data_IF_471217931688
#
_entry.id   IF_471217931688
#
_cell.length_a   1.000
_cell.length_b   1.000
_cell.length_c   1.000
_cell.angle_alpha   90.00
_cell.angle_beta   90.00
_cell.angle_gamma   90.00
#
_symmetry.space_group_name_H-M   'P 1'
#
loop_
_entity.id
_entity.type
_entity.pdbx_description
1 polymer ?
#
# COMPACT_ATOMS: atom_id res chain seq x y z
N UNK A 1 6.33 -20.79 21.77
CA UNK A 1 5.93 -21.96 21.13
C UNK A 1 6.47 -21.48 19.82
N UNK A 2 6.20 -20.05 18.99
CA UNK A 2 6.84 -19.64 17.96
C UNK A 2 8.42 -19.76 17.96
N UNK A 3 9.06 -19.67 19.06
CA UNK A 3 10.89 -19.52 19.78
C UNK A 3 11.13 -20.84 19.26
N UNK A 4 10.55 -21.50 19.80
CA UNK A 4 10.85 -23.00 19.82
C UNK A 4 10.58 -24.17 18.59
N UNK A 5 9.60 -23.74 17.63
CA UNK A 5 9.20 -24.39 16.94
C UNK A 5 10.30 -23.84 15.66
N UNK A 6 10.43 -22.60 15.76
CA UNK A 6 11.76 -22.14 14.69
C UNK A 6 12.84 -22.79 14.89
N UNK A 7 13.11 -22.45 16.08
CA UNK A 7 14.99 -23.10 16.89
C UNK A 7 14.38 -24.89 16.31
N UNK A 8 13.82 -25.40 16.72
CA UNK A 8 13.65 -26.60 16.11
C UNK A 8 14.02 -26.88 14.81
N UNK A 9 12.73 -26.50 13.94
CA UNK A 9 12.96 -26.66 12.08
C UNK A 9 13.92 -25.85 11.86
N UNK A 10 14.91 -24.99 12.37
CA UNK A 10 15.78 -24.41 11.78
C UNK A 10 17.37 -25.83 12.39
N UNK A 11 17.15 -26.08 13.20
CA UNK A 11 18.09 -27.04 13.93
C UNK A 11 18.09 -28.67 12.87
N UNK A 12 16.38 -28.73 12.20
CA UNK A 12 16.63 -29.63 11.27
C UNK A 12 16.92 -29.60 9.67
N UNK A 13 16.62 -28.49 9.55
CA UNK A 13 16.89 -27.68 7.74
C UNK A 13 16.69 -26.33 8.20
N UNK A 14 18.04 -25.65 8.21
CA UNK A 14 18.69 -24.04 8.45
C UNK A 14 18.37 -23.11 7.52
N UNK A 15 17.90 -23.88 6.54
CA UNK A 15 17.32 -22.93 4.90
C UNK A 15 15.75 -22.95 4.94
N UNK A 16 15.07 -23.08 5.82
CA UNK A 16 13.93 -22.74 6.20
C UNK A 16 13.47 -21.58 6.59
N UNK A 17 12.38 -20.97 5.64
CA UNK A 17 12.30 -19.30 6.16
C UNK A 17 10.74 -19.69 6.63
N UNK A 18 10.44 -18.59 7.95
CA UNK A 18 9.25 -18.38 8.95
C UNK A 18 8.86 -17.26 9.03
N UNK A 19 7.43 -17.55 8.60
CA UNK A 19 6.36 -16.09 8.83
C UNK A 19 5.19 -16.54 10.20
N UNK A 20 5.18 -15.39 10.63
CA UNK A 20 3.59 -15.23 11.85
C UNK A 20 3.71 -14.38 11.73
N UNK A 21 2.74 -14.00 12.54
CA UNK A 21 1.62 -15.01 13.43
C UNK A 21 0.29 -15.61 12.70
N UNK A 22 0.48 -15.32 11.48
CA UNK A 22 -0.67 -15.44 10.61
C UNK A 22 -1.77 -14.60 11.34
N UNK A 23 -1.65 -13.54 11.53
CA UNK A 23 -2.96 -12.45 11.75
C UNK A 23 -4.05 -12.52 11.17
N UNK A 24 -5.50 -12.09 11.58
CA UNK A 24 -6.65 -11.15 10.60
C UNK A 24 -5.32 -9.85 10.28
N UNK A 25 -6.03 -9.11 9.85
CA UNK A 25 -6.09 -7.50 8.77
C UNK A 25 -5.96 -7.25 10.02
N UNK A 26 -4.35 -6.35 10.23
CA UNK A 26 -3.72 -5.04 11.26
C UNK A 26 -4.62 -4.54 11.85
N UNK A 27 -5.48 -3.63 11.30
CA UNK A 27 -6.21 -2.98 11.39
C UNK A 27 -7.94 -3.63 12.02
N UNK A 28 -7.65 -4.50 12.14
CA UNK A 28 -9.19 -5.17 12.43
C UNK A 28 -9.26 -5.00 14.36
N UNK A 29 -10.28 -4.98 14.64
CA UNK A 29 -10.69 -5.07 15.83
C UNK A 29 -10.35 -3.57 16.61
N UNK A 30 -10.14 -2.68 16.07
CA UNK A 30 -9.56 -0.89 16.28
C UNK A 30 -8.61 -1.17 16.81
N UNK A 31 -7.79 -1.81 15.61
CA UNK A 31 -5.91 -2.40 15.69
C UNK A 31 -5.42 -3.43 16.89
N UNK A 32 -7.04 -3.66 17.75
CA UNK A 32 -6.75 -4.90 19.02
C UNK A 32 -5.69 -6.05 18.00
N UNK A 33 -5.82 -6.03 16.92
CA UNK A 33 -5.18 -7.06 16.62
C UNK A 33 -3.38 -7.11 16.53
N UNK A 34 -3.26 -5.90 15.93
CA UNK A 34 -2.20 -5.52 15.45
C UNK A 34 -1.29 -5.10 17.24
N UNK A 35 -1.87 -4.24 17.87
CA UNK A 35 -1.04 -3.70 19.41
C UNK A 35 -1.41 -5.39 20.61
N UNK A 36 -2.19 -6.01 20.40
CA UNK A 36 -2.86 -7.11 21.11
C UNK A 36 -2.32 -8.54 20.92
N UNK A 37 -1.82 -8.56 20.08
CA UNK A 37 -1.85 -10.05 19.11
C UNK A 37 -0.08 -10.03 18.10
N UNK A 38 -0.22 -9.41 18.00
CA UNK A 38 0.56 -9.21 16.26
C UNK A 38 1.97 -8.48 17.04
N UNK A 39 2.12 -7.32 17.81
CA UNK A 39 3.19 -6.40 18.37
C UNK A 39 3.99 -7.21 19.07
N UNK A 40 3.34 -8.00 20.28
CA UNK A 40 3.74 -8.77 21.63
C UNK A 40 4.73 -10.04 20.93
N UNK A 41 3.97 -10.70 19.82
CA UNK A 41 4.53 -11.70 19.24
C UNK A 41 5.92 -11.06 18.67
N UNK A 42 5.68 -10.22 17.54
CA UNK A 42 7.10 -9.33 17.15
C UNK A 42 8.42 -9.10 18.15
N UNK A 43 7.71 -8.58 19.23
CA UNK A 43 9.06 -8.03 20.44
C UNK A 43 9.63 -9.42 20.42
N UNK A 44 8.94 -10.97 20.27
CA UNK A 44 9.82 -11.50 21.23
C UNK A 44 10.40 -12.41 20.79
N UNK A 45 10.48 -12.46 19.13
CA UNK A 45 10.49 -13.09 17.90
C UNK A 45 10.83 -12.41 16.27
N UNK A 46 11.58 -11.36 16.49
CA UNK A 46 11.66 -10.66 15.34
C UNK A 46 12.84 -11.10 15.06
N UNK A 47 13.74 -11.32 15.89
CA UNK A 47 15.14 -11.99 15.57
C UNK A 47 14.84 -13.42 14.55
N UNK A 48 13.83 -13.70 14.68
CA UNK A 48 13.26 -15.27 14.57
C UNK A 48 12.77 -14.96 13.01
N UNK A 49 12.23 -14.25 12.98
CA UNK A 49 11.25 -14.22 11.64
C UNK A 49 11.74 -13.47 10.51
N UNK A 50 11.84 -14.20 8.98
CA UNK A 50 11.94 -13.74 8.21
C UNK A 50 10.75 -12.70 7.33
N UNK A 51 9.50 -12.70 7.62
CA UNK A 51 8.65 -12.11 7.53
C UNK A 51 7.50 -12.59 8.47
N UNK A 52 6.40 -10.91 8.85
CA UNK A 52 5.08 -10.98 9.23
C UNK A 52 4.01 -11.32 8.16
N UNK A 53 3.53 -12.39 9.09
CA UNK A 53 2.05 -13.03 7.86
C UNK A 53 0.98 -12.62 8.54
N UNK A 54 0.23 -12.56 7.56
CA UNK A 54 -1.18 -11.53 7.83
C UNK A 54 -2.52 -12.04 6.53
N UNK A 55 -3.48 -12.59 7.29
CA UNK A 55 -4.41 -12.51 6.30
C UNK A 55 -5.75 -11.42 6.36
N UNK A 56 -6.24 -10.97 5.19
CA UNK A 56 -7.05 -9.79 5.64
C UNK A 56 -8.01 -10.40 4.15
N UNK A 57 -9.73 -9.54 4.29
CA UNK A 57 -10.30 -10.56 3.37
C UNK A 57 -11.49 -8.85 2.75
N UNK A 58 -11.81 -8.52 2.11
CA UNK A 58 -12.61 -7.64 1.66
C UNK A 58 -12.14 -6.05 1.87
N UNK A 59 -12.56 -5.35 1.57
CA UNK A 59 -12.59 -3.74 1.78
C UNK A 59 -11.31 -3.38 0.87
N UNK A 60 -10.40 -2.22 1.15
CA UNK A 60 -9.97 -1.53 -0.21
C UNK A 60 -8.53 -1.60 -0.05
N UNK A 61 -8.12 -1.85 -1.17
CA UNK A 61 -6.33 -2.00 -1.58
C UNK A 61 -5.77 -1.01 -0.49
N UNK A 62 -6.11 0.26 -0.95
CA UNK A 62 -5.70 1.43 -0.22
C UNK A 62 -5.06 1.63 1.15
N UNK A 63 -6.59 0.52 1.70
CA UNK A 63 -6.77 0.48 3.15
C UNK A 63 -5.46 -0.55 3.58
N UNK A 64 -5.32 -1.41 3.26
CA UNK A 64 -4.60 -2.67 3.54
C UNK A 64 -3.28 -2.49 3.37
N UNK A 65 -2.95 -1.27 2.42
CA UNK A 65 -1.46 -0.41 2.25
C UNK A 65 -1.04 0.34 3.50
N UNK A 66 -2.26 1.36 3.93
CA UNK A 66 -2.18 1.88 4.77
C UNK A 66 -1.90 1.07 6.18
N UNK A 67 -2.68 0.28 6.64
CA UNK A 67 -2.44 -0.58 7.68
C UNK A 67 -1.13 -1.22 7.97
N UNK A 68 -0.65 -1.80 6.48
CA UNK A 68 0.49 -2.28 7.05
C UNK A 68 1.95 -1.61 6.79
N UNK A 69 1.40 0.27 6.54
CA UNK A 69 2.63 0.98 6.78
C UNK A 69 2.25 1.06 8.18
N UNK A 70 1.45 1.04 8.93
CA UNK A 70 1.45 1.00 10.25
C UNK A 70 2.00 0.24 11.37
N UNK A 71 1.14 -0.91 10.76
CA UNK A 71 2.57 -2.55 11.48
C UNK A 71 3.58 -2.25 11.15
N UNK A 72 4.25 -1.65 10.24
CA UNK A 72 5.88 -1.71 9.71
C UNK A 72 6.40 -0.49 10.63
N UNK A 73 5.81 0.62 10.73
CA UNK A 73 6.22 1.41 11.71
C UNK A 73 6.11 0.95 13.20
N UNK A 74 5.43 0.41 13.70
CA UNK A 74 5.26 -0.21 14.83
C UNK A 74 7.02 -1.59 14.78
N UNK A 75 7.17 -2.07 14.16
CA UNK A 75 7.35 -3.48 14.29
C UNK A 75 9.35 -2.92 13.92
N UNK A 76 9.24 -1.17 12.98
CA UNK A 76 10.91 -0.90 12.81
C UNK A 76 11.02 0.06 14.16
N UNK A 77 10.06 0.20 15.29
CA UNK A 77 10.30 0.80 16.76
C UNK A 77 10.81 -0.55 17.42
N UNK A 78 10.45 -1.52 17.23
CA UNK A 78 10.68 -2.60 17.71
C UNK A 78 11.60 -3.15 17.54
N UNK A 79 12.18 -3.53 16.30
CA UNK A 79 12.95 -4.43 15.91
C UNK A 79 14.29 -3.93 15.32
N UNK A 80 14.18 -2.23 15.23
CA UNK A 80 15.19 -0.95 14.64
C UNK A 80 15.11 -1.26 12.83
N UNK A 81 14.47 -2.44 12.28
CA UNK A 81 14.24 -2.50 10.97
C UNK A 81 12.72 -3.13 10.57
N UNK A 82 12.77 -2.58 9.17
CA UNK A 82 11.52 -3.43 8.49
C UNK A 82 11.78 -4.79 8.67
N UNK A 83 10.52 -5.77 8.59
CA UNK A 83 10.10 -6.89 8.12
C UNK A 83 9.00 -7.36 7.17
N UNK A 84 9.56 -7.70 6.22
CA UNK A 84 8.81 -8.27 5.05
C UNK A 84 7.19 -9.19 5.90
N UNK A 85 5.96 -8.09 4.69
CA UNK A 85 4.98 -8.38 5.00
C UNK A 85 4.76 -9.20 3.78
N UNK A 86 3.93 -10.79 4.46
CA UNK A 86 3.52 -11.66 3.62
C UNK A 86 2.18 -11.75 3.83
N UNK A 87 1.64 -11.43 3.01
CA UNK A 87 -0.20 -11.90 3.19
C UNK A 87 -0.65 -13.46 2.54
N UNK A 88 -0.21 -14.58 3.92
CA UNK A 88 -0.63 -15.57 3.12
C UNK A 88 -1.95 -16.36 3.14
N UNK A 89 -2.89 -15.54 2.68
CA UNK A 89 -4.58 -15.37 2.74
C UNK A 89 -5.75 -14.45 2.44
N UNK A 90 -5.27 -14.19 1.02
CA UNK A 90 -6.42 -12.90 0.87
C UNK A 90 -7.50 -13.21 -0.16
N UNK A 91 -9.15 -12.89 -0.25
CA UNK A 91 -9.73 -12.87 -0.91
C UNK A 91 -10.94 -12.00 -0.88
N UNK A 92 -11.53 -12.14 -1.56
CA UNK A 92 -12.84 -10.75 -1.55
C UNK A 92 -14.25 -12.29 -1.25
N UNK A 93 -14.77 -12.58 0.18
CA UNK A 93 -15.19 -13.37 0.80
C UNK A 93 -16.51 -12.47 -0.10
N UNK A 94 -17.58 -13.36 -0.21
CA UNK A 94 -18.99 -13.35 -0.90
C UNK A 94 -19.54 -12.46 0.20
N UNK A 95 -19.78 -12.64 1.71
CA UNK A 95 -20.51 -12.01 2.47
C UNK A 95 -20.07 -10.94 3.16
N UNK A 96 -20.17 -9.61 1.83
CA UNK A 96 -19.80 -7.98 2.26
C UNK A 96 -20.23 -7.67 3.13
N UNK A 97 -20.47 -7.11 4.58
CA UNK A 97 -21.30 -5.99 4.60
C UNK A 97 -20.87 -4.10 4.23
N UNK A 98 -20.88 -3.95 3.47
CA UNK A 98 -20.04 -2.49 2.75
C UNK A 98 -20.64 -2.02 1.66
N UNK A 99 -22.47 -2.06 1.06
CA UNK A 99 -23.15 -0.83 0.48
C UNK A 99 -22.78 -1.31 -0.95
N UNK A 100 -21.97 -2.64 -1.14
CA UNK A 100 -22.30 -3.30 -2.83
C UNK A 100 -23.33 -4.43 -2.46
N UNK A 101 -24.38 -3.83 -1.97
CA UNK A 101 -26.11 -4.48 -2.15
C UNK A 101 -25.83 -5.97 -1.90
N UNK A 102 -26.70 -6.45 -1.06
CA UNK A 102 -27.26 -7.68 -0.39
C UNK A 102 -28.34 -7.92 -1.54
N UNK A 103 -28.73 -7.22 -2.36
CA UNK A 103 -29.58 -7.62 -3.37
C UNK A 103 -29.51 -8.80 -4.35
N UNK A 104 -30.64 -10.18 -4.32
CA UNK A 104 -30.70 -11.06 -4.99
C UNK A 104 -30.80 -10.64 -6.59
N UNK A 105 -30.77 -9.50 -7.06
CA UNK A 105 -30.69 -9.02 -8.22
C UNK A 105 -29.28 -8.79 -8.87
N UNK A 106 -28.46 -9.76 -8.78
CA UNK A 106 -26.98 -9.35 -8.74
C UNK A 106 -26.71 -10.40 -10.42
N UNK A 107 -26.32 -10.01 -11.29
CA UNK A 107 -26.18 -10.66 -12.31
C UNK A 107 -25.08 -11.83 -11.89
N UNK A 108 -25.49 -12.90 -12.96
CA UNK A 108 -24.41 -14.56 -12.43
C UNK A 108 -23.54 -14.27 -12.31
N UNK A 109 -22.61 -13.47 -13.03
CA UNK A 109 -21.13 -13.16 -12.39
C UNK A 109 -20.95 -11.59 -11.63
N UNK A 110 -22.25 -11.25 -10.99
CA UNK A 110 -21.69 -10.04 -9.96
C UNK A 110 -19.85 -10.75 -9.02
N UNK A 111 -19.93 -11.71 -8.58
CA UNK A 111 -18.68 -12.11 -7.86
C UNK A 111 -17.34 -12.05 -8.40
N UNK A 112 -17.13 -12.47 -9.94
CA UNK A 112 -15.70 -12.31 -10.81
C UNK A 112 -15.34 -11.12 -10.51
N UNK A 113 -16.36 -10.04 -10.99
CA UNK A 113 -16.00 -8.81 -11.21
C UNK A 113 -15.67 -8.05 -10.05
N UNK A 114 -16.31 -8.51 -8.64
CA UNK A 114 -15.82 -8.06 -7.48
C UNK A 114 -14.54 -8.48 -6.95
N UNK A 115 -13.92 -9.89 -7.34
CA UNK A 115 -13.02 -10.25 -6.70
C UNK A 115 -11.93 -9.71 -8.00
N UNK A 116 -12.04 -9.72 -9.21
CA UNK A 116 -11.12 -9.38 -10.03
C UNK A 116 -10.86 -7.62 -9.78
N UNK A 117 -11.70 -6.33 -9.37
CA UNK A 117 -11.78 -5.15 -8.62
C UNK A 117 -10.56 -4.70 -7.28
N UNK A 118 -10.95 -6.09 -6.72
CA UNK A 118 -10.28 -6.15 -5.31
C UNK A 118 -9.10 -6.59 -5.52
N UNK A 119 -8.66 -7.92 -6.11
CA UNK A 119 -7.11 -7.91 -6.40
C UNK A 119 -6.66 -6.61 -7.27
N UNK A 120 -6.92 -6.48 -8.32
CA UNK A 120 -6.58 -5.33 -8.69
C UNK A 120 -5.99 -4.26 -7.71
N UNK A 121 -6.87 -3.74 -7.19
CA UNK A 121 -7.62 -2.66 -6.34
C UNK A 121 -6.10 -2.38 -5.36
N UNK A 122 -6.07 -4.02 -4.85
CA UNK A 122 -5.17 -4.38 -3.56
C UNK A 122 -3.49 -4.56 -3.72
N UNK A 123 -3.35 -5.34 -5.20
CA UNK A 123 -2.04 -5.65 -5.69
C UNK A 123 -1.39 -3.87 -6.02
N UNK A 124 -2.18 -3.23 -6.64
CA UNK A 124 -1.67 -1.53 -7.48
C UNK A 124 -1.42 -0.95 -6.22
N UNK A 125 -2.25 -0.58 -5.01
CA UNK A 125 -2.30 0.06 -4.02
C UNK A 125 -0.68 -0.35 -3.13
N UNK A 126 -0.64 -1.84 -2.73
CA UNK A 126 0.84 -1.77 -2.27
C UNK A 126 1.97 -1.91 -3.24
N UNK A 127 1.99 -2.00 -4.43
CA UNK A 127 3.22 -1.96 -5.52
C UNK A 127 3.53 -0.11 -5.66
N UNK A 128 2.32 0.59 -5.36
CA UNK A 128 2.35 1.57 -5.58
C UNK A 128 3.06 2.81 -4.40
N UNK A 129 2.51 2.18 -2.83
CA UNK A 129 2.89 2.93 -1.70
C UNK A 129 3.94 1.97 -0.69
N UNK A 130 3.55 0.91 -0.97
CA UNK A 130 4.55 -0.38 0.24
C UNK A 130 5.32 -1.14 -0.50
N UNK A 131 6.09 -1.30 -1.60
CA UNK A 131 6.65 -2.09 -2.54
C UNK A 131 7.63 -3.03 -1.85
N UNK A 132 8.55 -2.07 -1.21
CA UNK A 132 9.09 -3.12 -0.13
C UNK A 132 9.02 -3.81 0.84
N UNK A 133 7.70 -3.47 1.44
CA UNK A 133 6.94 -4.40 2.48
C UNK A 133 6.33 -5.43 1.76
N UNK A 134 5.77 -5.49 0.78
CA UNK A 134 5.04 -6.12 0.35
C UNK A 134 5.70 -7.38 -0.85
N UNK A 135 5.90 -8.52 0.19
CA UNK A 135 7.41 -9.20 -0.94
C UNK A 135 5.99 -10.58 -0.87
N UNK A 136 4.90 -11.24 -0.22
CA UNK A 136 4.44 -11.94 -0.31
C UNK A 136 2.76 -12.17 -0.28
N UNK A 137 1.82 -12.64 -1.28
CA UNK A 137 0.75 -12.09 -1.61
C UNK A 137 -0.09 -13.73 -2.16
N UNK A 138 -0.88 -14.65 -1.20
CA UNK A 138 -1.30 -15.67 -1.34
C UNK A 138 -2.94 -15.48 -1.56
N UNK A 139 -3.57 -15.73 -2.78
CA UNK A 139 -5.17 -15.84 -2.91
C UNK A 139 -5.08 -17.38 -2.37
N UNK A 140 -6.73 -16.90 -1.94
CA UNK A 140 -7.30 -18.02 -0.94
C UNK A 140 -7.27 -19.34 -1.86
N UNK A 141 -6.49 -20.39 -1.50
CA UNK A 141 -6.35 -21.84 -2.45
C UNK A 141 -6.90 -22.33 -3.79
N UNK A 142 -6.18 -22.46 -4.11
CA UNK A 142 -6.32 -23.30 -5.76
C UNK A 142 -7.01 -24.90 -5.62
N UNK A 143 -8.11 -24.66 -6.20
CA UNK A 143 -9.25 -25.94 -6.30
C UNK A 143 -8.43 -27.04 -7.70
N UNK A 144 -8.18 -27.73 -7.22
CA UNK A 144 -7.68 -29.09 -8.11
C UNK A 144 -6.52 -28.26 -9.27
N UNK A 145 -5.62 -27.14 -8.60
CA UNK A 145 -4.35 -26.75 -9.04
C UNK A 145 -4.96 -25.51 -9.95
N UNK A 146 -6.71 -24.57 -9.96
CA UNK A 146 -7.37 -24.00 -10.69
C UNK A 146 -8.26 -22.88 -9.94
N UNK A 147 -8.22 -21.84 -9.86
CA UNK A 147 -8.46 -20.48 -9.53
C UNK A 147 -9.86 -20.94 -9.61
N UNK A 148 -11.16 -20.88 -8.63
CA UNK A 148 -12.11 -21.15 -8.41
C UNK A 148 -12.70 -19.97 -8.98
N UNK A 149 -12.72 -18.95 -8.86
CA UNK A 149 -12.71 -17.83 -9.44
C UNK A 149 -12.56 -17.16 -10.87
N UNK A 150 -13.34 -17.16 -11.75
CA UNK A 150 -12.43 -16.37 -13.35
C UNK A 150 -12.42 -14.94 -13.19
N UNK A 151 -12.55 -14.11 -12.44
CA UNK A 151 -12.12 -12.96 -11.93
C UNK A 151 -10.85 -12.76 -11.45
N UNK A 152 -10.74 -13.43 -10.42
CA UNK A 152 -9.18 -13.78 -9.97
C UNK A 152 -8.20 -14.30 -11.13
N UNK A 153 -8.41 -14.98 -11.82
CA UNK A 153 -7.52 -15.96 -12.53
C UNK A 153 -6.63 -14.31 -13.65
N UNK A 154 -8.23 -13.74 -14.28
CA UNK A 154 -8.21 -12.68 -15.14
C UNK A 154 -7.44 -11.80 -14.31
N UNK A 155 -7.49 -11.21 -13.49
CA UNK A 155 -6.76 -9.92 -12.45
C UNK A 155 -5.73 -10.61 -12.36
N UNK A 156 -5.13 -11.91 -12.32
CA UNK A 156 -3.84 -12.14 -11.82
C UNK A 156 -3.05 -11.98 -13.36
N UNK A 157 -3.95 -12.38 -14.29
CA UNK A 157 -2.72 -12.75 -15.65
C UNK A 157 -2.55 -11.43 -16.33
N UNK A 158 -3.72 -10.42 -16.40
CA UNK A 158 -3.79 -8.78 -16.45
C UNK A 158 -2.66 -8.19 -15.85
N UNK A 159 -2.64 -8.70 -14.33
CA UNK A 159 -1.14 -7.56 -13.67
C UNK A 159 0.32 -8.22 -13.57
N UNK A 160 0.12 -9.64 -14.74
CA UNK A 160 1.36 -10.44 -15.08
C UNK A 160 2.68 -9.43 -15.38
N UNK A 161 2.19 -8.46 -16.55
CA UNK A 161 3.28 -8.14 -17.14
C UNK A 161 4.34 -6.87 -16.06
N UNK A 162 3.62 -6.94 -15.12
CA UNK A 162 4.21 -5.58 -13.84
C UNK A 162 5.43 -6.84 -13.29
N UNK A 163 6.38 -6.52 -13.78
CA UNK A 163 7.67 -7.27 -13.25
C UNK A 163 8.76 -6.46 -13.38
N UNK A 164 9.97 -6.91 -13.25
CA UNK A 164 10.97 -6.41 -13.47
C UNK A 164 11.57 -4.82 -12.07
N UNK A 165 11.71 -3.49 -12.39
CA UNK A 165 11.88 -2.78 -11.07
C UNK A 165 10.93 -1.68 -11.26
N UNK A 166 10.47 -1.38 -10.16
CA UNK A 166 9.56 -0.38 -9.80
C UNK A 166 9.38 1.05 -10.35
N UNK A 167 8.86 1.91 -11.23
CA UNK A 167 9.31 3.18 -11.90
C UNK A 167 8.22 4.23 -11.04
N UNK A 168 8.67 5.36 -10.75
CA UNK A 168 7.96 6.26 -10.16
C UNK A 168 6.76 6.61 -11.40
N UNK A 169 5.63 6.40 -10.95
CA UNK A 169 4.20 7.07 -11.86
C UNK A 169 3.32 8.18 -10.89
N UNK A 170 2.83 9.27 -11.24
CA UNK A 170 1.98 9.82 -10.56
C UNK A 170 0.62 9.97 -11.59
N UNK A 171 -0.78 10.36 -10.66
CA UNK A 171 -1.19 10.39 -11.24
C UNK A 171 -2.19 12.04 -10.69
N UNK A 172 -2.20 13.03 -11.28
CA UNK A 172 -3.54 14.03 -10.36
C UNK A 172 -4.73 13.57 -9.86
N UNK A 173 -5.30 12.31 -10.05
CA UNK A 173 -6.56 11.96 -9.65
C UNK A 173 -5.94 10.73 -8.69
N UNK A 174 -6.62 10.88 -7.13
CA UNK A 174 -5.93 9.96 -6.20
C UNK A 174 -7.22 9.19 -6.53
N UNK A 175 -8.01 8.72 -7.20
CA UNK A 175 -8.74 7.44 -7.77
C UNK A 175 -8.26 6.83 -8.89
N UNK A 176 -7.51 6.99 -9.05
CA UNK A 176 -6.77 6.30 -10.52
C UNK A 176 -5.47 5.81 -9.70
N UNK A 177 -5.25 4.15 -9.92
CA UNK A 177 -4.24 3.78 -9.19
C UNK A 177 -3.95 3.71 -10.19
N UNK A 178 -1.95 4.15 -9.96
CA UNK A 178 -1.31 3.86 -11.38
C UNK A 178 -0.44 3.57 -11.21
N UNK A 179 0.63 1.82 -11.96
CA UNK A 179 2.04 1.67 -11.03
C UNK A 179 2.49 0.97 -12.51
N UNK A 180 3.75 1.33 -12.60
CA UNK A 180 4.71 1.55 -13.79
C UNK A 180 6.19 0.38 -13.28
N UNK A 181 6.02 -0.60 -14.81
CA UNK A 181 7.43 -1.62 -13.89
C UNK A 181 8.37 -1.93 -15.06
N UNK A 182 9.25 -2.05 -15.08
CA UNK A 182 10.17 -1.68 -16.47
C UNK A 182 11.04 -3.09 -16.18
N UNK A 183 10.74 -4.14 -17.34
CA UNK A 183 10.66 -5.81 -17.75
C UNK A 183 12.28 -5.82 -17.77
N UNK A 184 13.22 -4.79 -18.35
CA UNK A 184 14.73 -4.62 -19.06
C UNK A 184 14.14 -4.06 -20.47
N UNK A 185 13.34 -4.21 -21.50
CA UNK A 185 13.04 -3.88 -22.47
C UNK A 185 11.75 -2.20 -22.85
N UNK A 186 10.74 -2.62 -22.26
CA UNK A 186 9.80 -1.75 -22.05
C UNK A 186 9.29 -1.68 -20.74
N UNK A 187 8.54 -0.11 -20.76
CA UNK A 187 8.14 0.11 -19.42
C UNK A 187 6.76 -0.44 -19.33
N UNK A 188 5.99 -1.13 -18.58
CA UNK A 188 4.70 -1.74 -18.11
C UNK A 188 4.09 -0.84 -17.48
N UNK A 189 2.47 -0.34 -18.05
CA UNK A 189 2.04 0.56 -17.10
C UNK A 189 0.54 0.07 -16.80
N UNK A 190 0.14 -0.44 -15.74
CA UNK A 190 -0.94 -0.41 -15.33
C UNK A 190 -1.76 0.58 -14.79
N UNK A 191 -3.12 0.95 -15.34
CA UNK A 191 -4.05 2.07 -14.95
C UNK A 191 -5.26 1.28 -14.55
N UNK A 192 -5.89 2.01 -13.59
CA UNK A 192 -7.17 1.27 -13.06
C UNK A 192 -7.70 2.29 -12.11
N UNK A 193 -9.48 2.06 -13.05
CA UNK A 193 -10.46 3.17 -12.10
C UNK A 193 -11.42 2.97 -11.36
N UNK A 194 -11.04 3.16 -9.65
CA UNK A 194 -11.52 2.99 -9.06
C UNK A 194 -12.81 4.04 -8.82
N UNK A 195 -13.18 4.85 -10.03
CA UNK A 195 -14.27 6.10 -10.19
C UNK A 195 -15.71 5.18 -10.21
N UNK A 196 -16.71 5.66 -9.94
CA UNK A 196 -18.09 5.26 -10.64
C UNK A 196 -18.34 5.63 -11.68
N UNK A 197 -17.46 6.45 -12.68
CA UNK A 197 -18.10 6.77 -14.02
C UNK A 197 -16.80 6.62 -14.26
N UNK A 198 -16.68 6.12 -16.26
CA UNK A 198 -16.01 6.33 -16.63
C UNK A 198 -14.63 7.79 -17.21
N UNK A 199 -13.97 7.62 -17.00
CA UNK A 199 -12.14 8.39 -17.06
C UNK A 199 -11.75 8.52 -18.52
N UNK A 200 -11.60 9.63 -18.82
CA UNK A 200 -10.08 9.62 -20.26
C UNK A 200 -8.99 10.11 -19.01
N UNK A 201 -7.99 9.53 -20.12
CA UNK A 201 -6.39 9.79 -19.41
C UNK A 201 -5.72 10.68 -20.49
N UNK A 202 -5.22 11.82 -20.00
CA UNK A 202 -4.05 12.70 -20.56
C UNK A 202 -2.62 12.46 -20.02
N UNK A 203 -1.95 12.07 -20.94
CA UNK A 203 -0.13 11.74 -20.64
C UNK A 203 0.62 13.21 -20.73
N UNK A 204 1.27 13.50 -19.94
CA UNK A 204 2.50 14.51 -19.67
C UNK A 204 3.52 14.13 -20.70
N UNK A 205 3.81 12.94 -20.72
CA UNK A 205 4.77 12.46 -21.62
C UNK A 205 4.65 12.07 -22.94
N UNK A 206 5.46 10.82 -23.39
CA UNK A 206 5.55 10.28 -24.03
C UNK A 206 4.25 9.11 -24.23
N UNK A 207 3.18 8.87 -25.46
CA UNK A 207 2.08 8.36 -25.17
C UNK A 207 2.12 6.67 -25.21
N UNK A 208 1.47 6.26 -24.15
CA UNK A 208 2.02 4.73 -24.75
C UNK A 208 1.04 3.76 -24.95
N UNK A 209 1.47 3.05 -25.92
CA UNK A 209 0.50 1.95 -26.27
C UNK A 209 0.00 1.48 -25.87
N UNK A 210 -1.69 1.30 -26.00
CA UNK A 210 -2.84 0.72 -25.01
C UNK A 210 -2.64 -0.79 -25.73
N UNK A 211 -2.43 -1.92 -24.90
CA UNK A 211 -2.19 -2.98 -25.06
C UNK A 211 -3.57 -4.39 -24.84
N UNK A 212 -3.82 -4.32 -23.75
CA UNK A 212 -4.73 -4.57 -23.06
C UNK A 212 -5.81 -3.95 -22.40
N UNK A 213 -7.04 -4.63 -21.88
CA UNK A 213 -8.18 -4.51 -21.43
C UNK A 213 -8.60 -5.09 -20.30
N UNK A 214 -8.87 -4.73 -19.26
CA UNK A 214 -9.51 -5.70 -18.09
C UNK A 214 -11.19 -5.04 -18.23
N UNK A 215 -12.01 -5.73 -18.49
CA UNK A 215 -13.45 -5.41 -19.13
C UNK A 215 -13.86 -6.60 -18.42
N UNK A 216 -15.70 -6.37 -18.27
CA UNK A 216 -16.32 -6.66 -17.37
C UNK A 216 -17.71 -6.42 -17.94
N UNK A 217 -18.40 -7.75 -18.39
CA UNK A 217 -20.21 -7.63 -18.91
C UNK A 217 -20.52 -8.95 -18.84
N UNK A 218 -22.35 -8.52 -18.37
CA UNK A 218 -22.58 -9.41 -18.18
C UNK A 218 -22.99 -10.84 -18.28
N UNK A 219 -22.55 -10.93 -19.84
CA UNK A 219 -22.88 -12.43 -20.37
C UNK A 219 -21.95 -12.70 -20.24
N UNK A 220 -20.43 -12.47 -20.44
CA UNK A 220 -19.16 -13.07 -20.39
C UNK A 220 -18.35 -12.90 -18.92
N UNK A 221 -18.88 -12.07 -18.01
CA UNK A 221 -17.86 -12.25 -16.66
C UNK A 221 -16.71 -10.97 -16.98
N UNK A 222 -15.71 -11.18 -16.18
CA UNK A 222 -14.67 -10.98 -16.43
C UNK A 222 -13.22 -11.75 -17.41
N UNK A 223 -12.76 -10.59 -18.25
CA UNK A 223 -12.02 -11.09 -19.63
C UNK A 223 -11.06 -10.13 -19.43
N UNK A 224 -10.19 -10.64 -19.93
CA UNK A 224 -8.92 -9.53 -20.34
C UNK A 224 -8.80 -9.50 -22.14
N UNK A 225 -8.98 -8.20 -22.72
CA UNK A 225 -9.04 -8.66 -24.19
C UNK A 225 -7.76 -7.59 -24.28
N UNK A 226 -6.97 -8.21 -25.66
CA UNK A 226 -6.49 -7.13 -26.45
C UNK A 226 -6.83 -6.00 -26.61
N UNK A 227 -5.96 -5.03 -27.53
CA UNK A 227 -6.94 -3.39 -27.69
C UNK A 227 -5.70 -3.28 -29.08
N UNK A 228 -6.64 -2.85 -30.51
CA UNK A 228 -5.77 -2.51 -31.32
C UNK A 228 -5.63 -0.90 -31.12
N UNK A 229 -6.52 -0.04 -30.69
CA UNK A 229 -5.97 1.08 -30.08
C UNK A 229 -6.65 1.12 -29.04
N UNK A 230 -6.03 2.74 -28.01
CA UNK A 230 -6.37 3.24 -27.10
C UNK A 230 -7.45 3.44 -26.60
N UNK A 231 -8.11 2.50 -25.88
CA UNK A 231 -9.73 2.80 -25.67
C UNK A 231 -10.01 4.55 -24.89
N UNK A 232 -10.99 5.22 -25.30
CA UNK A 232 -11.50 6.84 -25.13
C UNK A 232 -11.54 6.86 -24.35
N UNK A 233 -12.21 5.76 -22.86
CA UNK A 233 -12.29 6.18 -21.45
C UNK A 233 -11.78 4.38 -20.84
N UNK A 234 -11.64 4.62 -19.58
CA UNK A 234 -11.84 3.64 -18.51
C UNK A 234 -12.70 3.10 -17.76
N UNK A 235 -13.42 2.45 -18.27
CA UNK A 235 -14.94 2.40 -17.49
C UNK A 235 -14.75 1.65 -16.34
N UNK A 236 -15.69 2.26 -15.25
CA UNK A 236 -15.39 1.86 -13.63
C UNK A 236 -15.61 0.45 -13.14
N UNK A 237 -14.66 0.54 -12.36
CA UNK A 237 -13.60 -0.82 -11.95
C UNK A 237 -12.77 -1.59 -13.30
N UNK A 238 -12.85 -1.21 -14.22
CA UNK A 238 -11.68 -1.40 -15.54
C UNK A 238 -10.23 -1.04 -15.43
N UNK A 239 -9.41 -1.82 -16.25
CA UNK A 239 -7.86 -1.46 -16.15
C UNK A 239 -7.55 -1.61 -17.10
N UNK A 240 -6.24 -0.78 -17.95
CA UNK A 240 -5.93 -0.45 -18.80
C UNK A 240 -4.54 -0.77 -18.64
N UNK A 241 -3.82 -1.87 -19.36
CA UNK A 241 -2.37 -2.05 -19.37
C UNK A 241 -1.47 -1.48 -20.56
N UNK A 242 -0.67 -0.45 -20.97
CA UNK A 242 0.22 0.37 -21.49
C UNK A 242 1.27 -0.24 -21.64
N UNK A 243 2.02 0.20 -22.89
CA UNK A 243 3.59 -0.45 -23.18
C UNK A 243 3.97 0.77 -23.70
N UNK A 244 4.85 1.24 -22.64
CA UNK A 244 6.08 2.20 -23.67
C UNK A 244 7.71 1.76 -23.93
N UNK A 245 7.69 1.47 -24.93
CA UNK A 245 8.93 0.69 -25.50
C UNK A 245 10.31 2.08 -25.40
N UNK A 246 11.22 2.18 -24.77
CA UNK A 246 12.54 2.76 -24.39
C UNK A 246 13.73 2.13 -23.60
N UNK A 247 14.70 2.62 -23.53
CA UNK A 247 15.80 2.85 -22.10
C UNK A 247 14.98 2.78 -20.87
N UNK A 248 15.66 2.40 -20.33
CA UNK A 248 15.17 2.32 -18.77
C UNK A 248 14.99 3.56 -18.39
N UNK A 249 14.28 3.80 -17.49
CA UNK A 249 14.19 4.99 -16.92
C UNK A 249 15.73 5.36 -16.11
N UNK A 250 16.65 6.39 -16.18
CA UNK A 250 18.12 6.63 -15.66
C UNK A 250 18.02 6.32 -14.43
N UNK A 251 16.96 6.77 -13.61
CA UNK A 251 16.63 6.86 -12.40
C UNK A 251 15.86 5.99 -11.80
N UNK A 252 16.45 4.88 -11.25
CA UNK A 252 15.24 3.71 -10.44
C UNK A 252 15.22 4.38 -8.68
N UNK A 253 13.99 4.91 -8.52
CA UNK A 253 13.94 5.69 -7.07
C UNK A 253 13.74 4.58 -6.23
N UNK A 254 14.77 4.16 -5.24
CA UNK A 254 14.74 3.23 -4.12
C UNK A 254 14.03 4.32 -3.33
N UNK A 255 12.95 4.07 -3.18
CA UNK A 255 12.16 4.62 -1.70
C UNK A 255 12.84 3.82 -0.18
N UNK A 256 13.12 4.85 0.29
CA UNK A 256 13.21 4.45 1.79
C UNK A 256 11.94 5.36 2.81
N UNK A 257 12.09 4.36 3.81
CA UNK A 257 10.72 5.16 4.19
C UNK A 257 11.17 4.93 6.21
N UNK A 258 11.22 6.03 6.62
CA UNK A 258 11.41 6.51 8.48
C UNK A 258 10.01 6.45 9.04
N UNK A 259 9.37 5.99 9.84
CA UNK A 259 8.13 5.91 10.84
C UNK A 259 8.90 6.88 11.85
N UNK A 260 8.09 7.76 11.98
CA UNK A 260 7.97 9.02 13.11
C UNK A 260 8.05 8.74 14.66
N UNK A 261 8.49 9.01 15.97
CA UNK A 261 8.52 8.30 16.92
C UNK A 261 8.12 9.39 17.85
N UNK A 262 7.66 9.15 19.04
CA UNK A 262 7.67 9.98 20.12
C UNK A 262 8.76 10.32 20.47
N UNK A 263 8.34 11.02 21.41
CA UNK A 263 10.13 12.08 22.08
C UNK A 263 10.59 11.04 23.18
N UNK A 264 10.06 10.10 23.65
CA UNK A 264 10.65 9.35 24.23
C UNK A 264 10.91 8.08 23.58
N UNK A 265 10.88 8.12 22.75
CA UNK A 265 11.52 6.74 21.23
C UNK A 265 10.81 5.55 21.19
N UNK A 266 9.14 5.35 21.40
CA UNK A 266 8.10 4.91 21.54
C UNK A 266 7.48 5.08 19.40
N UNK A 267 7.11 4.20 19.39
CA UNK A 267 6.44 4.32 17.74
C UNK A 267 5.34 5.14 17.99
N UNK A 268 5.61 6.57 17.27
CA UNK A 268 4.50 7.30 17.00
C UNK A 268 3.23 7.00 16.22
N UNK A 269 2.78 5.97 16.57
CA UNK A 269 1.03 5.10 15.82
C UNK A 269 0.37 5.12 17.05
N UNK A 270 -1.21 5.22 16.26
CA UNK A 270 -2.37 5.19 17.19
C UNK A 270 -2.46 6.57 17.73
N UNK A 271 -1.80 7.89 17.67
CA UNK A 271 -1.90 8.65 18.29
C UNK A 271 -3.25 9.42 18.73
N UNK A 272 -3.79 9.09 19.38
CA UNK A 272 -5.28 10.33 19.88
C UNK A 272 -4.56 11.62 20.35
N UNK A 273 -5.02 12.71 19.79
CA UNK A 273 -4.81 14.63 19.85
C UNK A 273 -6.17 15.15 19.94
N UNK A 274 -6.75 15.32 21.33
CA UNK A 274 -7.82 15.96 21.77
C UNK A 274 -7.82 17.44 21.00
N UNK A 275 -8.89 17.97 21.14
CA UNK A 275 -9.24 19.45 20.08
C UNK A 275 -7.41 20.19 20.49
N UNK A 276 -6.96 21.11 19.71
CA UNK A 276 -6.19 22.14 20.35
C UNK A 276 -4.79 21.77 20.69
N UNK A 277 -4.70 20.05 20.91
CA UNK A 277 -3.34 19.22 21.45
C UNK A 277 -2.70 19.84 20.51
N UNK A 278 -1.00 19.34 21.07
CA UNK A 278 -0.15 18.80 20.06
C UNK A 278 0.66 17.86 20.67
N UNK A 279 1.16 17.33 19.75
CA UNK A 279 2.41 16.25 20.03
C UNK A 279 4.10 16.47 19.11
N UNK A 280 5.26 16.03 19.92
CA UNK A 280 6.23 16.21 19.10
C UNK A 280 6.67 14.83 18.47
N UNK A 281 7.14 15.19 17.42
CA UNK A 281 7.56 13.42 16.85
C UNK A 281 8.65 13.80 16.44
N UNK A 282 9.73 12.94 16.22
CA UNK A 282 10.95 12.82 15.97
C UNK A 282 10.97 11.56 14.89
N UNK A 283 12.24 12.07 14.06
CA UNK A 283 12.33 10.54 13.13
C UNK A 283 14.22 10.04 13.28
N UNK A 284 14.24 9.17 13.48
CA UNK A 284 15.33 8.39 13.48
C UNK A 284 16.04 7.84 12.63
N UNK A 285 17.47 7.56 12.47
CA UNK A 285 18.51 6.81 11.31
C UNK A 285 18.15 7.22 10.04
N UNK A 286 17.97 8.61 9.90
CA UNK A 286 17.40 9.42 8.76
C UNK A 286 18.43 9.11 7.35
N UNK A 287 18.44 8.92 6.18
CA UNK A 287 19.03 8.15 4.84
C UNK A 287 19.58 9.67 4.87
N UNK A 288 20.61 9.89 3.89
CA UNK A 288 21.30 11.25 3.31
C UNK A 288 20.26 11.78 2.43
N UNK A 289 20.25 12.70 2.70
CA UNK A 289 19.86 13.84 1.87
C UNK A 289 17.89 14.16 2.61
N UNK A 290 17.36 14.79 1.66
CA UNK A 290 16.28 15.73 2.41
C UNK A 290 15.18 14.55 2.16
N UNK A 291 13.86 14.46 2.98
CA UNK A 291 12.57 13.49 2.99
C UNK A 291 11.89 14.67 1.68
N UNK A 292 11.52 14.01 0.55
CA UNK A 292 10.47 14.70 -0.51
C UNK A 292 9.40 14.72 0.52
N UNK A 293 8.71 14.07 1.07
CA UNK A 293 7.26 13.59 1.27
C UNK A 293 7.07 13.41 2.69
N UNK A 294 5.94 13.89 3.30
CA UNK A 294 5.50 12.91 4.61
C UNK A 294 4.56 12.11 4.56
N UNK A 295 3.89 11.23 4.63
CA UNK A 295 2.77 10.15 4.52
C UNK A 295 2.18 9.73 5.71
N UNK A 296 0.85 10.47 5.91
CA UNK A 296 0.04 10.74 6.86
C UNK A 296 -1.08 9.67 6.93
N UNK A 297 -1.26 8.47 7.92
CA UNK A 297 -2.24 7.32 7.72
C UNK A 297 -3.09 8.16 8.51
N UNK A 298 -4.18 8.71 8.56
CA UNK A 298 -4.97 8.63 9.48
C UNK A 298 -6.64 8.23 9.52
N UNK A 299 -7.22 7.73 10.86
CA UNK A 299 -8.83 6.87 10.67
C UNK A 299 -9.28 8.28 11.00
N UNK A 300 -10.66 7.22 11.01
CA UNK A 300 -11.78 7.64 11.87
C UNK A 300 -13.09 8.57 11.12
N UNK A 301 -14.00 8.48 11.07
CA UNK A 301 -15.06 9.10 10.87
C UNK A 301 -15.51 10.30 11.94
N UNK A 302 -16.04 11.60 11.46
CA UNK A 302 -15.99 12.73 11.97
C UNK A 302 -14.96 13.35 12.62
N UNK A 303 -13.11 12.58 12.77
CA UNK A 303 -12.03 14.01 13.15
C UNK A 303 -11.64 14.67 12.34
N UNK A 304 -11.69 15.55 13.11
CA UNK A 304 -11.23 17.22 12.54
C UNK A 304 -9.71 17.05 12.07
N UNK A 305 -9.64 17.60 10.74
CA UNK A 305 -8.43 18.04 10.53
C UNK A 305 -6.99 18.03 11.60
N UNK A 306 -5.68 18.58 11.24
CA UNK A 306 -4.76 18.77 12.12
C UNK A 306 -3.63 19.93 11.15
N UNK A 307 -2.75 19.87 11.54
CA UNK A 307 -1.56 20.42 10.62
C UNK A 307 -0.69 19.89 11.23
N UNK A 308 0.64 19.80 10.48
CA UNK A 308 2.34 19.68 10.81
C UNK A 308 2.64 20.84 10.79
N UNK A 309 3.21 21.22 12.27
CA UNK A 309 4.53 22.28 12.13
C UNK A 309 6.04 21.70 12.08
N UNK A 310 6.68 22.37 10.97
CA UNK A 310 7.85 21.70 11.24
C UNK A 310 9.13 22.45 12.21
N UNK A 311 10.19 22.26 12.27
CA UNK A 311 11.01 23.09 13.11
C UNK A 311 11.44 24.28 12.80
N UNK A 312 11.32 24.67 11.22
CA UNK A 312 11.22 26.14 10.90
C UNK A 312 9.96 26.67 11.29
N UNK A 313 8.79 26.57 11.83
CA UNK A 313 7.82 26.66 11.73
C UNK A 313 6.91 27.28 11.36
N UNK A 314 7.60 26.53 9.74
CA UNK A 314 6.33 26.17 8.81
C UNK A 314 5.26 25.41 8.95
N UNK A 315 3.48 25.53 8.90
CA UNK A 315 2.66 24.83 9.15
C UNK A 315 2.12 24.71 7.74
N UNK A 316 1.92 22.66 7.51
CA UNK A 316 1.00 22.19 6.52
C UNK A 316 -0.20 22.11 7.51
N UNK A 317 -1.32 22.30 6.71
CA UNK A 317 -2.77 22.01 6.96
C UNK A 317 -2.77 20.54 6.58
N UNK A 318 -3.53 19.28 7.09
CA UNK A 318 -4.34 18.22 6.68
C UNK A 318 -4.92 18.08 6.87
N UNK A 319 -6.14 18.26 5.87
CA UNK A 319 -7.61 18.23 5.45
C UNK A 319 -7.68 16.47 5.08
N UNK A 320 -8.82 15.79 6.24
CA UNK A 320 -8.87 14.28 6.48
C UNK A 320 -10.31 14.35 6.09
N UNK A 321 -10.85 14.00 4.97
CA UNK A 321 -11.97 13.33 4.26
C UNK A 321 -13.14 12.69 4.93
N UNK A 322 -13.98 13.10 5.58
CA UNK A 322 -15.15 12.11 6.97
C UNK A 322 -15.60 10.82 6.35
N UNK A 323 -14.72 10.18 5.39
CA UNK A 323 -15.24 8.57 4.57
C UNK A 323 -14.65 7.55 5.38
N UNK A 324 -14.36 7.94 6.78
CA UNK A 324 -13.89 6.75 7.82
C UNK A 324 -12.71 5.65 6.97
N UNK A 325 -12.22 5.82 6.15
CA UNK A 325 -11.66 5.14 5.35
C UNK A 325 -9.81 5.35 5.34
N UNK A 326 -8.85 4.02 5.67
CA UNK A 326 -7.73 4.60 6.47
C UNK A 326 -7.46 4.76 4.70
N UNK A 327 -5.96 6.41 5.15
CA UNK A 327 -5.57 6.45 3.37
C UNK A 327 -4.35 6.97 3.73
N UNK A 328 -3.54 6.56 3.48
CA UNK A 328 -1.99 7.27 3.11
C UNK A 328 -2.10 8.56 2.52
N UNK A 329 -1.55 9.88 2.99
CA UNK A 329 -2.11 10.30 2.32
C UNK A 329 -0.29 11.50 2.06
N UNK A 330 -0.26 11.42 1.19
CA UNK A 330 1.17 12.17 0.45
C UNK A 330 1.45 13.80 0.79
N UNK A 331 2.08 14.21 1.67
CA UNK A 331 2.58 15.83 1.86
C UNK A 331 3.63 16.23 1.73
N UNK A 332 3.99 16.82 0.16
CA UNK A 332 5.03 17.15 0.49
C UNK A 332 5.95 18.33 1.05
N UNK A 333 7.11 17.98 1.14
CA UNK A 333 7.83 18.58 2.12
C UNK A 333 8.38 19.70 1.40
N UNK A 334 8.99 21.36 1.79
CA UNK A 334 9.96 22.01 1.16
C UNK A 334 11.20 21.47 1.13
N UNK A 335 11.63 21.81 0.18
CA UNK A 335 13.26 21.69 0.14
C UNK A 335 14.32 21.75 0.95
N UNK A 336 14.87 20.61 1.87
CA UNK A 336 15.96 21.16 2.81
C UNK A 336 15.64 21.18 4.07
N UNK A 337 14.18 21.07 4.03
CA UNK A 337 13.68 20.50 6.01
C UNK A 337 14.45 19.65 6.09
N UNK A 338 14.59 19.72 7.44
CA UNK A 338 15.42 18.90 8.03
C UNK A 338 14.49 18.32 9.38
N UNK A 339 14.26 17.15 9.30
CA UNK A 339 13.66 16.06 10.31
C UNK A 339 14.21 15.60 10.77
N UNK A 340 15.70 15.94 11.13
CA UNK A 340 15.96 15.27 12.67
C UNK A 340 15.88 16.00 13.85
N UNK A 341 15.65 17.25 13.98
CA UNK A 341 15.15 18.98 14.55
C UNK A 341 13.39 18.12 14.92
N UNK A 342 12.74 17.25 14.43
CA UNK A 342 11.45 16.37 14.88
C UNK A 342 10.47 17.35 13.69
N UNK A 343 9.14 17.12 14.14
CA UNK A 343 8.27 18.10 14.13
C UNK A 343 7.07 17.87 15.07
N UNK A 344 5.49 18.63 14.93
CA UNK A 344 4.73 18.76 15.65
C UNK A 344 3.49 18.51 15.07
N UNK A 345 2.51 17.86 15.46
CA UNK A 345 1.27 17.13 15.17
C UNK A 345 0.14 18.16 15.66
N UNK A 346 -0.42 18.89 14.97
CA UNK A 346 -1.59 19.51 16.12
C UNK A 346 -3.10 19.06 15.77
N UNK A 347 -3.98 19.05 16.69
CA UNK A 347 -5.17 19.00 16.43
C UNK A 347 -6.01 20.45 16.19
N UNK A 348 -6.58 20.23 15.25
CA UNK A 348 -7.66 21.83 14.99
C UNK A 348 -8.55 22.03 16.61
N UNK A 349 -8.10 23.07 16.97
CA UNK A 349 -9.27 23.65 18.37
C UNK A 349 -10.81 23.57 18.00
N UNK A 350 -11.65 24.12 16.86
CA UNK A 350 -12.07 23.94 16.60
C UNK A 350 -12.57 22.31 15.95
N UNK A 351 -11.89 21.51 16.29
CA UNK A 351 -12.67 20.01 15.70
C UNK A 351 -12.85 18.78 17.18
N UNK A 352 -13.00 17.54 16.45
CA UNK A 352 -13.29 17.13 17.40
C UNK A 352 -11.94 15.75 18.15
N UNK A 353 -10.60 16.65 17.87
CA UNK A 353 -9.66 16.06 18.02
C UNK A 353 -9.26 15.49 16.75
N UNK A 354 -7.77 14.57 16.70
CA UNK A 354 -7.44 13.75 15.52
C UNK A 354 -6.82 12.56 16.17
N UNK A 355 -7.54 11.49 15.13
CA UNK A 355 -6.65 9.59 15.00
C UNK A 355 -5.36 9.73 13.85
N UNK A 356 -4.16 9.92 14.78
CA UNK A 356 -3.22 9.51 14.05
C UNK A 356 -2.62 8.06 13.60
N UNK A 357 -3.03 7.77 12.45
CA UNK A 357 -2.53 6.25 13.00
C UNK A 357 -1.29 5.59 12.75
N UNK A 358 -0.70 6.10 11.73
CA UNK A 358 0.83 6.54 11.55
C UNK A 358 1.20 7.94 10.93
N UNK A 359 2.66 8.48 10.77
CA UNK A 359 3.11 9.18 10.70
C UNK A 359 4.30 8.47 9.71
N UNK A 360 4.98 8.75 8.55
CA UNK A 360 6.36 7.99 7.92
C UNK A 360 6.89 9.13 7.45
N UNK A 361 8.14 9.50 7.25
CA UNK A 361 8.97 10.48 5.86
C UNK A 361 9.63 9.47 4.91
N UNK A 362 9.66 9.98 3.86
CA UNK A 362 9.94 9.45 2.36
C UNK A 362 10.94 9.92 2.00
N UNK A 363 12.25 9.54 1.87
CA UNK A 363 13.43 9.75 1.03
C UNK A 363 13.45 8.97 -0.35
N UNK A 364 13.40 9.46 -1.61
CA UNK A 364 14.08 8.94 -2.93
C UNK A 364 15.31 8.94 -3.04
N UNK A 365 15.99 8.24 -2.96
CA UNK A 365 17.47 8.10 -3.24
C UNK A 365 17.38 7.97 -5.24
N UNK A 366 18.02 9.33 -6.12
CA UNK A 366 18.18 9.05 -7.27
C UNK A 366 19.55 8.14 -7.16
N UNK A 367 19.55 6.93 -7.89
CA UNK A 367 20.36 5.82 -7.92
C UNK A 367 21.06 6.49 -9.14
N UNK A 368 21.73 7.12 -9.52
CA UNK A 368 22.35 7.46 -11.05
C UNK A 368 23.27 6.27 -10.75
N UNK A 369 22.56 5.19 -11.66
CA UNK A 369 23.32 3.95 -12.60
C UNK A 369 24.46 4.03 -12.76
N UNK A 370 25.88 4.24 -11.60
CA UNK A 370 26.89 4.03 -12.09
C UNK A 370 27.30 2.58 -12.71
N UNK A 371 27.02 2.85 -14.34
CA UNK A 371 27.17 2.02 -14.80
C UNK A 371 28.16 1.33 -15.33
N UNK A 372 29.61 2.17 -14.64
CA UNK A 372 31.11 1.77 -14.41
C UNK A 372 31.58 0.88 -13.37
N UNK A 373 30.53 0.35 -12.35
CA UNK A 373 31.13 -0.94 -11.91
C UNK A 373 30.95 -2.29 -12.43
N UNK A 374 31.97 -2.76 -13.13
CA UNK A 374 32.31 -3.61 -14.01
C UNK A 374 33.30 -4.22 -12.55
N UNK A 375 32.39 -5.53 -12.49
CA UNK A 375 33.45 -6.74 -11.10
C UNK A 375 35.05 -6.60 -11.70
#
# INVERSE_FOLDING_TARGET
MYRAMVEEARAVNPHLRFAGPSSSGFGSDDWRQLTNFVLPIVKETYDLLDAIAEHHYQGRGRQFAAEWLVADAAIQAIAGRSIPIWNTETNDLSDTPGGWGSSDDRPARAAERKRAAYQIDEILAHLQFIPHLARGRAIHMLHRGRFLNPGEAAALQFLAPLRGTLVTVESSDPRLSVVAAHDGEALQIIVYNDRHHPIAIEWTEAQPQALRQLIWDAENGTRVIDLDAPPATIPPLGAVHYRLDGPPPQTMRQRQIRPARAADNSPGILLELPPGSARELIFANLPSGYAKEIWVVSEGLRLGGGSLVLANGQEININIPHDGLRKIRRIPLPHGVDLSQGLQIRAHADGVGWRLAALSAVWEEDHEDTADATP
#
